data_IF_382505071212
#
_entry.id   IF_382505071212
#
_cell.length_a   1.000
_cell.length_b   1.000
_cell.length_c   1.000
_cell.angle_alpha   90.00
_cell.angle_beta   90.00
_cell.angle_gamma   90.00
#
_symmetry.space_group_name_H-M   'P 1'
#
loop_
_entity.id
_entity.type
_entity.pdbx_description
1 polymer ?
#
# COMPACT_ATOMS: atom_id res chain seq x y z
N UNK A 1 -3.32 -4.36 8.46
CA UNK A 1 -2.75 -5.29 7.00
C UNK A 1 -4.11 -5.32 6.91
N UNK A 2 -4.74 -6.30 7.25
CA UNK A 2 -6.36 -6.54 6.76
C UNK A 2 -7.23 -5.40 5.63
N UNK A 3 -7.16 -4.81 5.97
CA UNK A 3 -7.98 -3.88 5.35
C UNK A 3 -7.12 -3.67 3.74
N UNK A 4 -6.02 -2.86 3.88
CA UNK A 4 -5.17 -3.01 2.62
C UNK A 4 -5.67 -4.40 1.42
N UNK A 5 -5.29 -5.62 2.06
CA UNK A 5 -5.50 -6.80 1.86
C UNK A 5 -7.02 -7.22 1.34
N UNK A 6 -7.62 -6.68 1.82
CA UNK A 6 -9.00 -6.86 1.68
C UNK A 6 -9.33 -6.01 0.27
N UNK A 7 -9.26 -4.74 -0.01
CA UNK A 7 -9.18 -3.92 -0.72
C UNK A 7 -8.43 -3.97 -2.41
N UNK A 8 -7.36 -4.59 -1.99
CA UNK A 8 -6.64 -5.06 -3.29
C UNK A 8 -6.86 -6.43 -3.96
N UNK A 9 -8.07 -6.76 -3.21
CA UNK A 9 -9.08 -8.28 -4.27
C UNK A 9 -9.82 -7.79 -4.83
N UNK A 10 -10.54 -6.41 -4.30
CA UNK A 10 -11.73 -5.91 -4.41
C UNK A 10 -11.67 -5.48 -6.00
N UNK A 11 -12.55 -6.13 -7.13
CA UNK A 11 -12.34 -4.51 -8.44
C UNK A 11 -12.97 -3.28 -8.77
N UNK A 12 -14.04 -3.64 -7.36
CA UNK A 12 -14.54 -2.19 -7.44
C UNK A 12 -14.79 -1.43 -5.86
N UNK A 13 -14.83 -0.02 -5.88
CA UNK A 13 -14.90 0.40 -4.45
C UNK A 13 -15.98 -0.16 -4.04
N UNK A 14 -15.87 -0.37 -2.39
CA UNK A 14 -16.78 -0.89 -1.54
C UNK A 14 -16.89 -0.40 -0.36
N UNK A 15 -18.32 -0.59 0.20
CA UNK A 15 -18.75 0.42 1.86
C UNK A 15 -17.57 0.36 2.59
N UNK A 16 -17.81 1.09 3.46
CA UNK A 16 -16.54 1.22 4.58
C UNK A 16 -17.41 0.04 5.75
N UNK A 17 -18.54 0.11 5.69
CA UNK A 17 -19.14 -0.97 6.04
C UNK A 17 -19.12 -2.59 5.58
N UNK A 18 -18.70 -2.51 4.46
CA UNK A 18 -18.55 -4.35 4.19
C UNK A 18 -16.83 -4.30 4.35
N UNK A 19 -16.04 -3.04 4.22
CA UNK A 19 -14.72 -3.28 4.64
C UNK A 19 -14.48 -4.05 6.20
N UNK A 20 -15.53 -3.57 7.07
CA UNK A 20 -15.14 -3.37 8.31
C UNK A 20 -15.81 -4.95 8.87
N UNK A 21 -17.07 -5.58 8.30
CA UNK A 21 -17.41 -6.74 7.81
C UNK A 21 -16.26 -7.48 7.42
N UNK A 22 -15.61 -7.39 6.40
CA UNK A 22 -14.47 -8.35 6.23
C UNK A 22 -13.33 -8.51 7.17
N UNK A 23 -13.27 -7.49 7.24
CA UNK A 23 -11.53 -7.72 8.45
C UNK A 23 -12.55 -8.18 10.15
N UNK A 24 -13.74 -7.74 10.06
CA UNK A 24 -14.29 -8.10 11.57
C UNK A 24 -13.85 -7.53 12.58
N UNK A 25 -14.11 -6.19 12.31
CA UNK A 25 -14.00 -5.29 13.35
C UNK A 25 -15.37 -4.24 13.20
N UNK A 26 -15.25 -3.30 14.51
CA UNK A 26 -16.59 -2.64 14.71
C UNK A 26 -16.08 -1.12 13.37
N UNK A 27 -17.68 -0.77 13.16
CA UNK A 27 -17.79 0.30 11.87
C UNK A 27 -16.34 1.64 12.05
N UNK A 28 -17.15 1.76 12.99
CA UNK A 28 -16.15 3.33 13.76
C UNK A 28 -14.88 3.11 13.43
N UNK A 29 -14.16 1.62 13.84
CA UNK A 29 -12.98 1.16 13.95
C UNK A 29 -12.58 1.54 12.61
N UNK A 30 -12.96 0.86 12.21
CA UNK A 30 -12.75 0.22 10.22
C UNK A 30 -12.51 2.00 9.76
N UNK A 31 -13.86 2.30 10.14
CA UNK A 31 -13.93 4.29 9.53
C UNK A 31 -12.43 4.99 10.20
N UNK A 32 -12.47 4.97 11.22
CA UNK A 32 -10.99 5.85 11.65
C UNK A 32 -9.58 5.25 10.85
N UNK A 33 -9.42 3.92 10.57
CA UNK A 33 -8.47 3.56 9.77
C UNK A 33 -8.32 3.57 8.55
N UNK A 34 -9.76 3.78 7.92
CA UNK A 34 -9.56 4.29 6.22
C UNK A 34 -9.33 5.35 6.20
N UNK A 35 -9.73 6.56 6.80
CA UNK A 35 -9.24 7.47 7.06
C UNK A 35 -7.76 7.70 7.11
N UNK A 36 -7.39 7.53 8.06
CA UNK A 36 -5.54 7.39 8.61
C UNK A 36 -5.09 7.09 7.24
N UNK A 37 -5.56 5.66 6.22
CA UNK A 37 -4.79 5.32 4.87
C UNK A 37 -4.58 5.78 4.31
N UNK A 38 -6.01 6.66 4.32
CA UNK A 38 -6.53 7.56 3.14
C UNK A 38 -5.09 9.03 3.52
N UNK A 39 -5.08 9.66 4.51
CA UNK A 39 -4.35 10.43 4.24
C UNK A 39 -2.77 10.38 3.69
N UNK A 40 -2.08 8.98 4.63
CA UNK A 40 -1.33 8.33 3.57
C UNK A 40 -1.35 7.76 2.06
N UNK A 41 -1.84 8.51 1.23
CA UNK A 41 -2.51 7.74 -0.22
C UNK A 41 -3.00 6.15 -0.20
N UNK A 42 -2.63 5.09 0.72
CA UNK A 42 -3.04 4.16 0.54
C UNK A 42 -3.91 3.33 -0.15
N UNK A 43 -5.18 4.10 0.40
CA UNK A 43 -6.46 3.87 0.05
C UNK A 43 -7.05 5.67 -0.63
N UNK A 44 -7.92 5.56 -1.16
CA UNK A 44 -9.22 6.43 -1.59
C UNK A 44 -10.50 6.16 -1.22
N UNK A 45 -11.09 7.36 -0.75
CA UNK A 45 -12.50 7.36 -1.26
C UNK A 45 -13.09 7.84 -2.49
N UNK A 46 -14.08 7.04 -2.89
CA UNK A 46 -15.28 7.11 -4.29
C UNK A 46 -16.70 7.39 -3.77
N UNK A 47 -16.68 8.74 -3.34
CA UNK A 47 -18.29 8.62 -3.15
C UNK A 47 -18.41 8.37 -1.77
N UNK A 48 -19.39 7.40 -1.22
CA UNK A 48 -19.14 6.61 0.09
C UNK A 48 -18.62 5.56 0.02
N UNK A 49 -18.06 5.02 -0.86
CA UNK A 49 -17.05 3.85 -1.68
C UNK A 49 -15.79 4.08 -1.37
N UNK A 50 -14.58 3.05 -0.75
CA UNK A 50 -13.48 3.05 -0.69
C UNK A 50 -12.48 1.78 -1.68
N UNK A 51 -11.23 1.98 -2.39
CA UNK A 51 -10.62 1.68 -3.03
C UNK A 51 -9.13 2.01 -2.43
N UNK A 52 -8.48 1.09 -3.16
CA UNK A 52 -6.92 1.04 -2.73
C UNK A 52 -6.24 2.15 -3.87
N UNK A 53 -5.54 2.59 -3.07
CA UNK A 53 -4.83 4.47 -3.74
C UNK A 53 -3.88 3.80 -4.31
N UNK A 54 -2.86 4.90 -4.86
CA UNK A 54 -1.50 4.42 -5.78
C UNK A 54 -0.86 4.56 -4.82
N UNK A 55 -0.58 4.62 -3.44
CA UNK A 55 0.51 5.36 -2.20
C UNK A 55 1.35 3.72 -2.75
N UNK A 56 0.64 2.57 -2.73
CA UNK A 56 1.31 1.49 -2.46
C UNK A 56 2.39 1.23 -4.26
N UNK A 57 1.95 2.01 -5.07
CA UNK A 57 2.62 1.73 -6.26
C UNK A 57 3.91 2.71 -6.34
N UNK A 58 3.89 3.83 -5.21
CA UNK A 58 4.80 4.82 -5.49
C UNK A 58 5.56 4.10 -3.94
N UNK A 59 5.08 3.57 -3.05
CA UNK A 59 6.22 2.91 -2.18
C UNK A 59 6.88 1.88 -3.12
N UNK A 60 6.46 0.48 -3.92
CA UNK A 60 7.10 0.46 -4.36
C UNK A 60 8.05 0.50 -5.54
N UNK A 61 7.87 1.92 -6.54
CA UNK A 61 8.67 2.21 -6.89
C UNK A 61 10.18 2.79 -6.28
N UNK A 62 9.80 3.19 -5.27
CA UNK A 62 10.91 3.58 -4.02
C UNK A 62 11.92 2.39 -4.05
N UNK A 63 10.82 1.61 -3.42
CA UNK A 63 11.74 0.25 -3.28
C UNK A 63 12.72 -0.68 -3.95
N UNK A 64 12.31 -0.28 -4.85
CA UNK A 64 13.02 -0.60 -6.41
C UNK A 64 13.94 0.14 -6.45
N UNK A 65 14.02 1.41 -6.87
CA UNK A 65 14.80 2.30 -7.12
C UNK A 65 16.15 2.02 -5.77
N UNK A 66 15.61 1.93 -4.53
CA UNK A 66 16.78 1.54 -3.20
C UNK A 66 17.13 0.11 -3.43
N UNK A 67 16.84 -1.08 -3.72
CA UNK A 67 17.28 -2.03 -4.89
C UNK A 67 18.50 -2.18 -5.65
N UNK A 68 17.84 -1.70 -6.74
CA UNK A 68 18.74 -1.34 -7.85
C UNK A 68 20.39 -0.36 -7.60
N UNK A 69 19.72 0.94 -6.81
CA UNK A 69 21.48 1.66 -6.16
C UNK A 69 22.09 0.53 -5.33
N UNK A 70 21.49 -0.42 -4.44
CA UNK A 70 22.39 -1.10 -3.86
C UNK A 70 22.89 -2.28 -4.80
N UNK A 71 22.29 -2.90 -5.62
CA UNK A 71 22.85 -4.07 -6.61
C UNK A 71 23.98 -3.34 -7.26
N UNK A 72 23.89 -1.42 -7.60
CA UNK A 72 24.94 -1.25 -8.59
C UNK A 72 26.52 -0.73 -7.88
N UNK A 73 26.25 -0.51 -6.70
CA UNK A 73 27.42 -0.32 -5.34
C UNK A 73 28.24 -1.60 -5.33
N UNK A 74 27.40 -2.53 -5.01
CA UNK A 74 27.68 -3.85 -4.98
C UNK A 74 28.72 -4.38 -6.30
N UNK A 75 28.12 -4.35 -7.67
CA UNK A 75 28.56 -4.62 -8.52
C UNK A 75 29.76 -3.58 -8.85
N UNK A 76 29.73 -2.39 -8.97
CA UNK A 76 30.95 -1.09 -8.46
C UNK A 76 32.09 -2.09 -7.51
N UNK A 77 32.12 -2.13 -6.34
CA UNK A 77 32.78 -3.02 -5.15
C UNK A 77 33.40 -3.61 -5.74
N UNK A 78 32.64 -5.33 -6.14
CA UNK A 78 33.30 -5.98 -6.78
C UNK A 78 34.32 -5.78 -8.07
N UNK A 79 33.92 -5.26 -8.81
CA UNK A 79 34.69 -4.49 -10.05
C UNK A 79 36.29 -3.95 -9.25
N UNK A 80 36.08 -3.06 -8.20
CA UNK A 80 37.16 -2.72 -7.94
C UNK A 80 38.34 -3.56 -6.83
N UNK A 81 37.48 -4.96 -6.45
CA UNK A 81 38.38 -5.94 -5.68
C UNK A 81 38.86 -7.20 -6.72
N UNK A 82 38.49 -7.13 -8.08
CA UNK A 82 38.94 -7.82 -9.19
C UNK A 82 39.76 -7.29 -9.44
N UNK A 83 39.79 -5.99 -9.67
CA UNK A 83 41.50 -5.02 -9.84
C UNK A 83 42.36 -5.43 -9.30
#
# INVERSE_FOLDING_TARGET
MAIIRFLSEQRQPVPGVEVARAVSIPSGTAMCHLVTLEDDRMVRRVGEHWELGDGMAILWARRKSQIESGIDRMKTNLSDIGA
#
